data_IF_536279817453
#
_entry.id   IF_536279817453
#
_cell.length_a   1.000
_cell.length_b   1.000
_cell.length_c   1.000
_cell.angle_alpha   90.00
_cell.angle_beta   90.00
_cell.angle_gamma   90.00
#
_symmetry.space_group_name_H-M   'P 1'
#
loop_
_entity.id
_entity.type
_entity.pdbx_description
1 polymer ?
#
# COMPACT_ATOMS: atom_id res chain seq x y z
N UNK A 1 17.76 17.63 8.29
CA UNK A 1 17.24 16.37 7.72
C UNK A 1 16.06 15.88 6.81
N UNK A 2 16.14 15.07 5.85
CA UNK A 2 15.65 14.63 4.84
C UNK A 2 16.01 16.01 3.55
N UNK A 3 17.09 16.25 3.60
CA UNK A 3 17.20 17.86 2.61
C UNK A 3 16.15 18.67 2.68
N UNK A 4 15.67 19.29 3.95
CA UNK A 4 14.67 20.25 4.16
C UNK A 4 13.14 19.87 4.13
N UNK A 5 12.84 18.50 3.39
CA UNK A 5 11.55 17.93 3.15
C UNK A 5 10.92 17.45 4.35
N UNK A 6 9.60 17.91 4.71
CA UNK A 6 9.23 17.42 5.05
C UNK A 6 8.09 16.16 4.85
N UNK A 7 8.29 15.02 6.17
CA UNK A 7 8.56 13.75 6.07
C UNK A 7 6.80 13.85 5.54
N UNK A 8 5.72 13.09 4.69
CA UNK A 8 4.33 13.26 4.48
C UNK A 8 3.75 12.56 5.71
N UNK A 9 2.48 12.67 6.07
CA UNK A 9 1.65 11.89 6.63
C UNK A 9 1.55 10.35 5.97
N UNK A 10 1.76 9.38 7.46
CA UNK A 10 1.41 8.04 6.75
C UNK A 10 0.12 7.14 7.12
N UNK A 11 -0.38 8.01 7.55
CA UNK A 11 -1.92 7.50 8.33
C UNK A 11 -3.00 6.87 6.96
N UNK A 12 -2.78 7.43 5.58
CA UNK A 12 -3.34 7.00 4.50
C UNK A 12 -2.39 6.71 3.43
N UNK A 13 -1.57 6.42 3.69
CA UNK A 13 0.08 6.47 2.71
C UNK A 13 -0.45 5.31 1.57
N UNK A 14 -1.15 4.24 2.10
CA UNK A 14 -1.60 2.49 1.50
C UNK A 14 -2.66 3.22 0.29
N UNK A 15 -3.06 4.10 0.66
CA UNK A 15 -4.24 4.79 -0.27
C UNK A 15 -3.62 5.65 -1.22
N UNK A 16 -3.13 6.40 -0.71
CA UNK A 16 -2.54 7.73 -1.71
C UNK A 16 -1.42 7.30 -2.42
N UNK A 17 -1.33 5.96 -2.72
CA UNK A 17 0.08 5.61 -3.95
C UNK A 17 -0.32 4.47 -4.27
N UNK A 18 -0.53 4.45 -5.98
CA UNK A 18 -1.05 3.68 -7.19
C UNK A 18 0.13 2.21 -6.32
N UNK A 19 -0.73 1.35 -6.50
CA UNK A 19 -0.22 -0.09 -5.94
C UNK A 19 -0.27 -0.23 -4.71
N UNK A 20 -0.69 0.46 -3.57
CA UNK A 20 -0.98 0.34 -1.87
C UNK A 20 0.38 0.15 -1.33
N UNK A 21 -0.28 -1.55 -0.84
CA UNK A 21 0.87 -1.84 -0.08
C UNK A 21 1.74 -3.00 -0.75
N UNK A 22 1.64 -3.08 -2.12
CA UNK A 22 3.05 -4.11 -2.98
C UNK A 22 3.93 -2.45 -2.83
N UNK A 23 3.49 -1.50 -3.31
CA UNK A 23 4.12 -0.16 -3.91
C UNK A 23 5.21 0.23 -2.24
N UNK A 24 4.24 0.38 -1.50
CA UNK A 24 5.61 0.62 -0.19
C UNK A 24 6.16 -0.50 0.48
N UNK A 25 5.59 -1.80 0.13
CA UNK A 25 6.62 -2.65 0.45
C UNK A 25 7.70 -2.74 -0.62
N UNK A 26 7.92 -2.52 -1.98
CA UNK A 26 9.02 -2.28 -2.44
C UNK A 26 9.43 -1.35 -2.63
N UNK A 27 8.87 0.07 -1.86
CA UNK A 27 9.79 1.12 -1.80
C UNK A 27 10.82 1.25 -0.43
N UNK A 28 10.73 0.35 0.67
CA UNK A 28 11.13 0.05 1.65
C UNK A 28 12.54 -1.00 1.42
N UNK A 29 11.80 -1.93 0.18
CA UNK A 29 12.95 -2.94 0.67
C UNK A 29 13.92 -2.64 -1.11
N UNK A 30 13.64 -1.89 -1.64
CA UNK A 30 14.04 -1.53 -2.83
C UNK A 30 15.38 0.03 -2.67
N UNK A 31 15.82 0.23 -1.92
CA UNK A 31 17.21 0.96 -1.81
C UNK A 31 18.45 -0.08 -1.87
N UNK A 32 19.05 1.03 -2.91
CA UNK A 32 20.24 0.44 -3.36
C UNK A 32 21.69 1.80 -2.62
N UNK A 33 22.44 1.07 -1.79
CA UNK A 33 23.95 1.39 -1.62
C UNK A 33 24.47 1.97 -3.04
N UNK A 34 24.71 3.22 -3.01
CA UNK A 34 25.70 3.86 -3.73
C UNK A 34 26.69 3.04 -4.30
N UNK A 35 27.61 2.38 -3.60
CA UNK A 35 28.64 1.37 -3.87
C UNK A 35 28.35 0.54 -5.41
N UNK A 36 26.55 0.02 -4.56
CA UNK A 36 26.04 -1.31 -5.76
C UNK A 36 25.55 -0.35 -7.35
N UNK A 37 25.72 0.38 -7.10
CA UNK A 37 24.94 1.14 -8.57
C UNK A 37 26.55 0.84 -9.64
N UNK A 38 25.48 0.80 -10.43
CA UNK A 38 26.40 0.57 -11.80
C UNK A 38 26.65 1.86 -12.53
N UNK A 39 27.94 1.94 -13.07
CA UNK A 39 28.33 3.68 -13.41
C UNK A 39 26.80 3.92 -14.79
N UNK A 40 26.57 3.30 -15.53
CA UNK A 40 25.50 3.14 -16.32
C UNK A 40 24.10 4.45 -15.26
N UNK A 41 23.91 3.33 -14.28
CA UNK A 41 23.03 4.03 -13.49
C UNK A 41 23.09 5.59 -12.84
N UNK A 42 23.91 5.90 -12.01
CA UNK A 42 25.04 7.15 -11.94
C UNK A 42 24.59 8.22 -12.55
N UNK A 43 25.05 7.63 -14.13
CA UNK A 43 25.22 8.84 -15.03
C UNK A 43 23.46 9.17 -15.43
N UNK A 44 22.49 8.48 -15.87
CA UNK A 44 21.10 8.37 -16.48
C UNK A 44 20.30 8.85 -15.31
N UNK A 45 20.71 8.91 -13.79
CA UNK A 45 19.62 9.08 -12.90
C UNK A 45 20.46 10.58 -12.16
N UNK A 46 21.85 10.32 -12.43
CA UNK A 46 22.65 11.90 -11.72
C UNK A 46 22.51 11.35 -10.60
N UNK A 47 22.98 10.05 -10.02
CA UNK A 47 22.98 9.69 -8.61
C UNK A 47 24.31 10.72 -8.05
N UNK A 48 24.04 11.42 -6.81
CA UNK A 48 25.59 11.67 -6.18
C UNK A 48 25.58 10.66 -4.28
N UNK A 49 26.38 10.59 -4.05
CA UNK A 49 27.27 9.90 -2.63
C UNK A 49 26.46 10.28 -1.82
N UNK A 50 25.47 11.31 -1.51
CA UNK A 50 24.94 11.79 -0.80
C UNK A 50 23.20 11.64 -0.84
N UNK A 51 22.89 11.12 -2.08
CA UNK A 51 21.69 10.68 -2.62
C UNK A 51 21.07 9.39 -2.22
N UNK A 52 19.47 9.11 -1.74
CA UNK A 52 19.36 8.03 -1.18
C UNK A 52 18.82 7.28 -2.64
N UNK A 53 19.50 6.64 -3.21
CA UNK A 53 18.81 5.49 -4.35
C UNK A 53 17.70 4.77 -4.27
N UNK A 54 16.87 4.40 -5.17
CA UNK A 54 15.69 3.44 -4.47
C UNK A 54 14.97 3.11 -6.18
N UNK A 55 14.62 1.71 -6.47
CA UNK A 55 14.58 1.02 -7.64
C UNK A 55 12.98 1.42 -8.24
N UNK A 56 12.16 1.53 -6.99
CA UNK A 56 10.68 1.97 -7.12
C UNK A 56 10.32 3.00 -6.93
N UNK A 57 11.05 4.16 -6.42
CA UNK A 57 10.77 5.58 -6.42
C UNK A 57 10.82 6.16 -7.59
N UNK A 58 9.58 6.97 -8.06
CA UNK A 58 9.77 7.89 -9.30
C UNK A 58 10.78 8.87 -9.30
N UNK A 59 11.94 8.66 -10.29
CA UNK A 59 13.38 9.37 -10.50
C UNK A 59 14.07 8.74 -9.79
N UNK A 60 14.01 7.80 -8.66
CA UNK A 60 14.98 7.24 -8.38
C UNK A 60 15.75 7.72 -6.95
N UNK A 61 15.49 8.97 -6.81
CA UNK A 61 16.18 9.40 -6.08
C UNK A 61 15.38 10.17 -4.70
N UNK A 62 15.39 9.67 -3.95
CA UNK A 62 14.10 9.89 -2.95
C UNK A 62 14.83 10.46 -1.47
N UNK A 63 14.04 11.43 -1.04
CA UNK A 63 14.65 12.55 -0.08
C UNK A 63 14.58 11.06 1.39
N UNK A 64 14.11 10.38 1.92
CA UNK A 64 14.44 9.44 2.94
C UNK A 64 14.65 9.03 2.92
N UNK A 65 16.00 8.56 4.03
CA UNK A 65 17.01 7.50 4.40
C UNK A 65 16.27 6.24 4.42
N UNK A 66 16.80 5.08 4.11
CA UNK A 66 16.83 3.72 4.67
C UNK A 66 16.18 3.67 5.82
N UNK A 67 15.16 3.66 6.60
CA UNK A 67 14.38 3.47 8.25
C UNK A 67 14.45 2.37 7.99
N UNK A 68 14.81 0.70 7.47
CA UNK A 68 14.78 -0.63 8.06
C UNK A 68 15.40 -1.27 7.44
N UNK A 69 16.92 -1.65 8.37
CA UNK A 69 17.75 -2.69 8.36
C UNK A 69 17.34 -3.98 9.01
N UNK A 70 18.33 -4.94 8.48
CA UNK A 70 18.66 -5.92 9.60
C UNK A 70 18.88 -5.63 10.74
N UNK A 71 18.36 -6.60 11.59
CA UNK A 71 19.08 -6.45 13.34
C UNK A 71 18.32 -4.88 13.65
N UNK A 72 17.86 -4.06 13.04
CA UNK A 72 17.28 -3.00 13.57
C UNK A 72 16.60 -2.68 14.90
N UNK A 73 15.71 -3.78 14.57
CA UNK A 73 14.45 -3.69 16.06
C UNK A 73 14.23 -5.59 16.24
N UNK A 74 13.97 -5.00 17.88
CA UNK A 74 14.28 -6.30 18.69
C UNK A 74 12.79 -6.82 18.89
N UNK A 75 12.36 -8.06 17.99
CA UNK A 75 10.71 -8.63 18.53
C UNK A 75 10.86 -9.09 20.07
N UNK A 76 10.26 -8.79 20.30
CA UNK A 76 9.65 -9.49 21.68
C UNK A 76 9.49 -11.22 22.06
N UNK A 77 8.64 -11.53 20.91
CA UNK A 77 8.56 -12.48 21.12
C UNK A 77 9.52 -13.31 20.03
N UNK A 78 10.57 -13.73 19.66
CA UNK A 78 11.56 -14.63 19.06
C UNK A 78 11.46 -13.98 17.54
N UNK A 79 10.79 -12.96 17.18
CA UNK A 79 10.55 -13.09 15.39
C UNK A 79 11.94 -12.83 14.99
N UNK A 80 12.20 -13.38 13.87
CA UNK A 80 14.00 -13.21 13.09
C UNK A 80 13.56 -11.42 12.62
N UNK A 81 14.78 -11.22 13.13
CA UNK A 81 14.61 -9.87 13.10
C UNK A 81 15.37 -9.30 11.43
N UNK A 82 14.64 -9.57 9.48
CA UNK A 82 14.91 -9.37 8.93
C UNK A 82 14.33 -8.01 8.62
N UNK A 83 15.52 -7.29 7.39
CA UNK A 83 14.72 -6.15 6.41
C UNK A 83 13.62 -7.18 6.06
N UNK A 84 13.15 -7.82 5.50
CA UNK A 84 11.67 -8.31 4.93
C UNK A 84 10.58 -8.36 6.00
N UNK A 85 10.71 -9.47 6.79
CA UNK A 85 9.91 -9.09 8.06
C UNK A 85 9.57 -8.07 8.51
N UNK A 86 10.48 -6.92 9.02
CA UNK A 86 9.99 -6.07 9.55
C UNK A 86 9.33 -5.15 8.60
N UNK A 87 9.43 -5.13 6.88
CA UNK A 87 8.74 -4.12 6.22
C UNK A 87 7.57 -5.04 5.58
N UNK A 88 7.43 -6.03 6.30
CA UNK A 88 5.76 -6.09 6.14
C UNK A 88 4.89 -6.38 7.42
N UNK A 89 5.67 -6.09 8.40
CA UNK A 89 4.86 -5.66 9.76
C UNK A 89 4.80 -4.49 9.34
N UNK A 90 5.43 -3.10 9.19
CA UNK A 90 5.11 -1.41 8.84
C UNK A 90 3.89 -1.60 7.92
N UNK A 91 4.03 -2.10 6.75
CA UNK A 91 2.78 -2.71 5.71
C UNK A 91 1.59 -2.97 6.27
N UNK A 92 1.59 -4.32 6.88
CA UNK A 92 0.38 -4.63 7.42
C UNK A 92 -0.30 -3.58 8.19
N UNK A 93 0.60 -2.88 9.40
CA UNK A 93 0.23 -1.37 9.86
C UNK A 93 -0.26 -0.53 9.64
N UNK A 94 0.64 -0.35 8.64
CA UNK A 94 0.01 1.05 7.41
C UNK A 94 -1.46 0.61 6.79
N UNK A 95 -1.55 -0.74 6.24
CA UNK A 95 -2.64 -0.69 5.76
C UNK A 95 -3.58 -0.66 6.77
N UNK A 96 -3.75 -1.50 8.30
CA UNK A 96 -4.76 -1.01 8.84
C UNK A 96 -4.97 0.09 9.09
N UNK A 97 -3.90 0.89 9.23
CA UNK A 97 -4.13 1.72 9.87
C UNK A 97 -5.07 3.07 8.78
N UNK A 98 -5.16 2.88 7.74
CA UNK A 98 -5.49 3.59 6.81
C UNK A 98 -7.05 2.56 6.29
N UNK A 99 -7.15 1.88 6.65
CA UNK A 99 -8.88 1.74 6.87
C UNK A 99 -9.05 0.08 7.89
N UNK A 100 -8.99 0.89 9.27
CA UNK A 100 -9.27 0.25 10.23
C UNK A 100 -10.71 -0.75 10.22
N UNK A 101 -11.92 0.37 9.41
CA UNK A 101 -12.80 -0.36 9.16
C UNK A 101 -13.51 -1.51 7.88
N UNK A 102 -12.10 -1.82 7.39
CA UNK A 102 -12.54 -2.33 6.58
C UNK A 102 -12.94 -3.50 6.42
N UNK A 103 -13.36 -4.80 7.22
CA UNK A 103 -13.97 -5.59 7.21
C UNK A 103 -15.42 -5.90 7.74
N UNK A 104 -15.41 -5.21 8.37
CA UNK A 104 -16.89 -4.25 8.81
C UNK A 104 -17.30 -4.08 7.72
N UNK A 105 -16.65 -2.71 6.57
CA UNK A 105 -16.97 -2.27 5.51
C UNK A 105 -17.54 -3.28 4.31
N UNK A 106 -16.60 -4.54 4.16
CA UNK A 106 -17.06 -5.34 3.20
C UNK A 106 -18.21 -6.44 3.50
N UNK A 107 -18.04 -6.60 5.05
CA UNK A 107 -19.32 -7.79 5.21
C UNK A 107 -20.97 -6.77 5.16
N UNK A 108 -20.67 -5.25 5.49
CA UNK A 108 -21.89 -4.46 5.23
C UNK A 108 -21.96 -4.60 3.89
N UNK A 109 -21.32 -4.25 3.25
CA UNK A 109 -21.36 -4.14 1.48
C UNK A 109 -21.67 -5.95 0.77
N UNK A 110 -21.45 -6.71 1.28
CA UNK A 110 -22.27 -8.35 1.13
C UNK A 110 -23.47 -8.17 1.45
N UNK A 111 -24.05 -7.77 2.38
CA UNK A 111 -24.97 -7.75 3.20
C UNK A 111 -26.34 -6.94 1.96
N UNK A 112 -25.35 -5.46 1.96
CA UNK A 112 -26.48 -4.68 1.18
C UNK A 112 -26.51 -5.30 -0.73
N UNK A 113 -25.43 -5.78 -0.95
CA UNK A 113 -25.50 -6.50 -2.64
C UNK A 113 -26.31 -7.69 -2.14
N UNK A 114 -26.98 -8.52 -1.11
CA UNK A 114 -27.54 -9.44 -1.26
C UNK A 114 -29.28 -9.25 -1.05
N UNK A 115 -29.19 -8.13 -0.40
CA UNK A 115 -30.53 -7.67 -0.23
C UNK A 115 -30.76 -6.80 -1.41
N UNK A 116 -30.14 -6.77 -2.38
CA UNK A 116 -30.20 -5.15 -3.20
C UNK A 116 -30.83 -6.55 -4.51
N UNK A 117 -30.25 -7.65 -4.39
CA UNK A 117 -30.36 -8.72 -5.41
C UNK A 117 -31.83 -9.31 -5.37
N UNK A 118 -32.03 -9.51 -3.88
CA UNK A 118 -33.22 -10.27 -3.36
C UNK A 118 -34.89 -9.11 -3.68
N UNK A 119 -34.31 -8.18 -3.78
CA UNK A 119 -35.46 -6.44 -4.22
C UNK A 119 -35.19 -6.22 -5.55
N UNK A 120 -34.37 -6.72 -6.37
CA UNK A 120 -34.63 -6.82 -7.84
C UNK A 120 -35.46 -7.61 -7.93
N UNK A 121 -35.33 -9.08 -7.86
CA UNK A 121 -36.10 -9.85 -7.84
C UNK A 121 -37.52 -10.10 -7.65
N UNK A 122 -38.14 -9.70 -6.79
CA UNK A 122 -39.19 -9.41 -5.86
C UNK A 122 -39.67 -8.12 -6.71
N UNK A 123 -39.00 -6.83 -6.99
CA UNK A 123 -39.41 -6.11 -7.93
C UNK A 123 -39.83 -6.50 -9.45
N UNK A 124 -38.94 -7.64 -10.15
CA UNK A 124 -38.90 -8.00 -11.27
C UNK A 124 -39.92 -9.17 -11.33
N UNK A 125 -40.93 -9.81 -10.40
CA UNK A 125 -41.89 -10.58 -10.45
C UNK A 125 -43.28 -9.47 -9.90
N UNK A 126 -42.97 -8.43 -9.17
CA UNK A 126 -44.11 -7.42 -8.97
C UNK A 126 -44.73 -7.05 -10.64
N UNK A 127 -43.26 -6.84 -11.30
CA UNK A 127 -43.49 -5.90 -12.49
C UNK A 127 -44.41 -7.08 -13.10
N UNK A 128 -44.01 -8.10 -13.70
CA UNK A 128 -44.37 -9.20 -14.28
C UNK A 128 -46.04 -9.38 -14.13
N UNK A 129 -46.18 -9.37 -12.68
CA UNK A 129 -47.87 -9.52 -12.41
C UNK A 129 -48.60 -8.18 -13.02
N UNK A 130 -47.88 -6.91 -12.42
CA UNK A 130 -48.59 -5.84 -13.03
C UNK A 130 -48.81 -5.50 -14.38
N UNK A 131 -47.98 -5.95 -15.06
CA UNK A 131 -48.19 -5.62 -17.00
C UNK A 131 -48.73 -7.30 -17.51
N UNK A 132 -48.79 -8.04 -16.68
CA UNK A 132 -49.47 -9.29 -17.37
C UNK A 132 -50.79 -8.94 -18.00
N UNK A 133 -51.46 -8.56 -16.86
CA UNK A 133 -52.97 -7.91 -17.56
C UNK A 133 -53.39 -6.74 -19.07
N UNK A 134 -51.97 -6.07 -19.16
CA UNK A 134 -51.45 -4.97 -19.99
C UNK A 134 -51.64 -5.42 -21.10
N UNK A 135 -51.72 -6.60 -21.57
CA UNK A 135 -51.32 -7.15 -23.43
C UNK A 135 -53.11 -7.87 -23.84
#
# INVERSE_FOLDING_TARGET
ANGGKAPPDLSVMIKARPGGPDYVYSLLTGYVPFDQLKPEQIKEFHVSKDDNFNLYYPGHRIAMPPPLADGKVTYVDGTKNTLDQQVRDVVEFLAWASEPHLEERNRTGVRVILFLLAFAGLMYAVKRQVWADQH
#
